data_IF_449590613073
#
_entry.id   IF_449590613073
#
_cell.length_a   1.000
_cell.length_b   1.000
_cell.length_c   1.000
_cell.angle_alpha   90.00
_cell.angle_beta   90.00
_cell.angle_gamma   90.00
#
_symmetry.space_group_name_H-M   'P 1'
#
loop_
_entity.id
_entity.type
_entity.pdbx_description
1 polymer ?
#
# COMPACT_ATOMS: atom_id res chain seq x y z
N UNK A 1 -32.85 33.75 -52.16
CA UNK A 1 -32.01 33.96 -50.69
C UNK A 1 -30.58 33.85 -50.55
N UNK A 2 -29.49 34.53 -51.03
CA UNK A 2 -28.33 33.83 -51.17
C UNK A 2 -28.09 34.55 -49.22
N UNK A 3 -27.52 33.53 -48.29
CA UNK A 3 -26.87 33.91 -47.43
C UNK A 3 -25.58 34.16 -47.03
N UNK A 4 -25.33 35.70 -47.41
CA UNK A 4 -24.56 36.36 -47.31
C UNK A 4 -23.70 36.11 -45.92
N UNK A 5 -22.46 35.28 -45.86
CA UNK A 5 -21.88 35.09 -44.53
C UNK A 5 -20.91 36.67 -44.76
N UNK A 6 -20.73 37.41 -43.70
CA UNK A 6 -20.09 38.24 -43.77
C UNK A 6 -19.24 37.66 -42.76
N UNK A 7 -18.41 38.62 -43.80
CA UNK A 7 -16.30 38.75 -44.02
C UNK A 7 -16.08 38.19 -42.18
N UNK A 8 -16.91 39.12 -41.41
CA UNK A 8 -16.47 39.07 -40.04
C UNK A 8 -16.47 37.08 -39.69
N UNK A 9 -17.88 36.99 -39.81
CA UNK A 9 -18.14 35.50 -39.51
C UNK A 9 -16.49 34.50 -40.23
N UNK A 10 -16.12 35.07 -41.34
CA UNK A 10 -15.15 34.09 -42.11
C UNK A 10 -14.26 34.20 -41.40
N UNK A 11 -13.76 35.36 -40.94
CA UNK A 11 -12.61 35.97 -40.51
C UNK A 11 -12.35 35.94 -38.88
N UNK A 12 -13.27 35.53 -38.38
CA UNK A 12 -13.57 34.76 -37.06
C UNK A 12 -13.29 33.58 -36.57
N UNK A 13 -13.75 32.61 -37.75
CA UNK A 13 -13.56 31.34 -37.64
C UNK A 13 -12.40 30.76 -37.64
N UNK A 14 -11.55 31.50 -39.07
CA UNK A 14 -9.91 31.49 -39.19
C UNK A 14 -8.84 31.48 -38.54
N UNK A 15 -9.35 32.95 -37.85
CA UNK A 15 -8.47 33.18 -36.70
C UNK A 15 -8.38 31.93 -35.81
N UNK A 16 -9.47 31.89 -34.71
CA UNK A 16 -9.75 30.41 -34.09
C UNK A 16 -8.91 29.37 -34.48
N UNK A 17 -9.13 28.65 -35.83
CA UNK A 17 -8.40 27.93 -35.95
C UNK A 17 -6.99 27.49 -36.59
N UNK A 18 -5.83 28.88 -36.58
CA UNK A 18 -4.91 29.59 -36.48
C UNK A 18 -3.93 29.54 -34.96
N UNK A 19 -5.12 30.56 -34.47
CA UNK A 19 -5.01 30.21 -32.87
C UNK A 19 -4.89 28.99 -32.40
N UNK A 20 -5.87 27.80 -32.68
CA UNK A 20 -5.75 26.33 -31.81
C UNK A 20 -4.22 25.83 -31.90
N UNK A 21 -4.03 25.90 -33.38
CA UNK A 21 -2.50 25.21 -34.02
C UNK A 21 -1.28 25.95 -33.59
N UNK A 22 -1.18 27.00 -33.25
CA UNK A 22 -0.45 28.23 -32.65
C UNK A 22 -0.01 27.95 -31.49
N UNK A 23 -1.05 27.81 -30.59
CA UNK A 23 -1.12 28.07 -29.24
C UNK A 23 -0.94 26.36 -28.85
N UNK A 24 -1.49 25.30 -29.36
CA UNK A 24 -1.59 23.87 -28.80
C UNK A 24 -0.71 23.11 -29.73
N UNK A 25 -0.15 23.23 -30.82
CA UNK A 25 0.10 22.93 -32.28
C UNK A 25 1.60 21.98 -31.44
N UNK A 26 2.53 22.78 -30.34
CA UNK A 26 3.88 22.74 -30.09
C UNK A 26 3.53 21.84 -29.03
N UNK A 27 2.59 21.53 -27.90
CA UNK A 27 2.30 20.61 -27.03
C UNK A 27 1.61 19.52 -27.67
N UNK A 28 0.74 19.42 -28.78
CA UNK A 28 0.79 18.70 -29.36
C UNK A 28 1.77 17.72 -29.93
N UNK A 29 2.75 18.48 -30.48
CA UNK A 29 4.16 17.68 -31.20
C UNK A 29 4.88 17.26 -30.07
N UNK A 30 5.13 17.72 -29.06
CA UNK A 30 5.51 17.01 -27.87
C UNK A 30 4.95 16.36 -27.10
N UNK A 31 3.48 15.98 -27.16
CA UNK A 31 2.69 15.13 -26.47
C UNK A 31 2.19 13.81 -27.45
N UNK A 32 2.03 14.33 -28.79
CA UNK A 32 1.73 13.56 -29.73
C UNK A 32 1.98 11.95 -29.59
N UNK A 33 3.40 12.13 -29.56
CA UNK A 33 4.52 10.41 -29.98
C UNK A 33 3.90 10.22 -28.72
N UNK A 34 3.41 10.62 -27.54
CA UNK A 34 3.51 9.64 -26.27
C UNK A 34 1.74 9.23 -26.00
N UNK A 35 1.15 10.13 -26.51
CA UNK A 35 -0.29 10.50 -26.60
C UNK A 35 -0.45 8.53 -27.63
N UNK A 36 0.20 8.76 -28.98
CA UNK A 36 -0.19 7.64 -30.05
C UNK A 36 0.51 6.40 -29.35
N UNK A 37 1.25 6.60 -28.48
CA UNK A 37 2.47 4.99 -28.04
C UNK A 37 1.61 4.35 -26.64
N UNK A 38 1.06 5.44 -25.81
CA UNK A 38 0.07 5.08 -24.74
C UNK A 38 -1.03 4.46 -24.98
N UNK A 39 -1.83 5.41 -25.98
CA UNK A 39 -3.58 4.79 -26.65
C UNK A 39 -2.93 3.50 -27.32
N UNK A 40 -2.00 3.46 -27.72
CA UNK A 40 -1.97 1.88 -28.75
C UNK A 40 -1.35 0.64 -27.81
N UNK A 41 -0.31 0.85 -27.01
CA UNK A 41 0.14 -0.46 -26.15
C UNK A 41 -0.20 -0.24 -24.69
N UNK A 42 -0.88 1.13 -23.87
CA UNK A 42 -1.76 0.55 -22.95
C UNK A 42 -3.01 0.59 -22.84
N UNK A 43 -3.69 1.91 -23.30
CA UNK A 43 -5.25 2.03 -23.83
C UNK A 43 -6.01 0.69 -24.80
N UNK A 44 -5.21 0.50 -25.78
CA UNK A 44 -6.23 -0.63 -26.45
C UNK A 44 -5.87 -1.79 -26.08
N UNK A 45 -5.02 -2.22 -25.38
CA UNK A 45 -4.87 -3.50 -25.12
C UNK A 45 -5.83 -3.66 -24.00
N UNK A 46 -5.82 -3.12 -23.32
CA UNK A 46 -6.52 -2.87 -22.06
C UNK A 46 -8.11 -2.67 -22.14
N UNK A 47 -8.81 -1.82 -22.73
CA UNK A 47 -9.72 -2.05 -23.28
C UNK A 47 -10.61 -3.16 -24.40
N UNK A 48 -9.10 -3.96 -24.76
CA UNK A 48 -9.55 -5.05 -25.80
C UNK A 48 -9.69 -6.30 -24.66
N UNK A 49 -8.94 -6.64 -23.48
CA UNK A 49 -8.97 -7.20 -22.49
C UNK A 49 -9.59 -7.04 -21.31
N UNK A 50 -10.83 -5.97 -21.12
CA UNK A 50 -12.06 -5.63 -20.91
C UNK A 50 -13.19 -6.69 -21.74
N UNK A 51 -12.84 -6.29 -23.36
CA UNK A 51 -14.04 -7.06 -24.22
C UNK A 51 -14.08 -8.56 -23.95
N UNK A 52 -12.49 -8.80 -24.07
CA UNK A 52 -12.21 -10.52 -23.70
C UNK A 52 -12.72 -10.85 -22.27
N UNK A 53 -12.66 -10.42 -21.54
CA UNK A 53 -13.46 -10.72 -19.72
C UNK A 53 -14.89 -10.84 -19.67
N UNK A 54 -15.68 -10.36 -21.15
CA UNK A 54 -17.12 -10.20 -20.92
C UNK A 54 -17.49 -11.56 -22.00
N UNK A 55 -16.32 -12.10 -23.07
CA UNK A 55 -16.65 -13.35 -23.85
C UNK A 55 -15.98 -14.93 -23.21
N UNK A 56 -16.50 -15.55 -24.16
CA UNK A 56 -15.76 -17.37 -24.10
C UNK A 56 -14.99 -16.23 -25.17
N UNK A 57 -13.70 -16.27 -24.77
CA UNK A 57 -12.33 -16.24 -26.00
C UNK A 57 -11.52 -17.29 -25.69
N UNK A 58 -11.38 -17.72 -27.00
CA UNK A 58 -10.68 -18.69 -27.26
C UNK A 58 -9.60 -18.10 -28.67
N UNK A 59 -8.51 -18.20 -28.59
CA UNK A 59 -7.53 -18.14 -29.68
C UNK A 59 -7.33 -19.05 -30.71
N UNK A 60 -7.64 -20.66 -30.45
CA UNK A 60 -6.88 -21.47 -31.11
C UNK A 60 -8.02 -22.23 -31.85
N UNK A 61 -9.75 -21.58 -31.32
CA UNK A 61 -10.61 -21.61 -32.11
C UNK A 61 -11.28 -20.54 -31.82
N UNK A 62 -11.26 -19.74 -32.48
CA UNK A 62 -12.03 -18.49 -33.17
C UNK A 62 -13.96 -18.59 -33.11
N UNK A 63 -14.09 -20.11 -33.48
CA UNK A 63 -15.48 -20.30 -34.00
C UNK A 63 -16.50 -20.45 -32.32
N UNK A 64 -15.91 -20.33 -31.79
CA UNK A 64 -16.43 -20.56 -30.23
C UNK A 64 -16.51 -19.34 -29.63
N UNK A 65 -16.24 -18.42 -29.86
CA UNK A 65 -16.20 -17.30 -29.49
C UNK A 65 -16.82 -16.73 -29.75
N UNK A 66 -17.91 -16.43 -28.40
CA UNK A 66 -19.44 -16.19 -27.80
C UNK A 66 -19.16 -14.84 -26.64
N UNK A 67 -20.07 -14.03 -26.64
CA UNK A 67 -20.73 -13.14 -26.29
C UNK A 67 -21.65 -13.98 -24.48
N UNK A 68 -20.96 -13.57 -23.68
CA UNK A 68 -21.17 -14.19 -22.53
C UNK A 68 -21.65 -13.56 -21.39
N UNK A 69 -21.61 -11.76 -21.53
CA UNK A 69 -21.63 -10.89 -20.47
C UNK A 69 -21.15 -11.02 -19.43
N UNK A 70 -21.68 -11.32 -18.19
CA UNK A 70 -20.62 -11.17 -16.72
C UNK A 70 -20.38 -12.40 -16.32
N UNK A 71 -20.62 -13.76 -17.43
CA UNK A 71 -20.49 -15.44 -16.99
C UNK A 71 -19.16 -15.26 -16.36
N UNK A 72 -18.30 -15.13 -16.82
CA UNK A 72 -17.23 -15.59 -16.04
C UNK A 72 -16.67 -14.97 -15.11
N UNK A 73 -17.49 -13.55 -14.77
CA UNK A 73 -17.05 -12.90 -12.90
C UNK A 73 -18.33 -13.55 -12.48
N UNK A 74 -19.14 -14.19 -12.50
CA UNK A 74 -20.31 -15.21 -12.00
C UNK A 74 -19.17 -16.47 -11.83
N UNK A 75 -18.92 -17.10 -12.54
CA UNK A 75 -17.80 -18.64 -12.36
C UNK A 75 -16.87 -18.34 -11.25
N UNK A 76 -16.14 -17.06 -11.54
CA UNK A 76 -14.72 -16.67 -11.02
C UNK A 76 -14.92 -16.18 -9.29
N UNK A 77 -16.42 -15.54 -9.12
CA UNK A 77 -16.26 -14.42 -7.66
C UNK A 77 -17.39 -15.10 -6.72
N UNK A 78 -18.46 -16.26 -7.42
CA UNK A 78 -19.75 -16.62 -6.78
C UNK A 78 -19.99 -18.30 -6.83
N UNK A 79 -19.20 -18.84 -7.96
CA UNK A 79 -19.37 -20.28 -7.75
C UNK A 79 -18.19 -21.02 -7.59
N UNK A 80 -18.43 -21.32 -5.73
CA UNK A 80 -17.21 -22.01 -5.19
C UNK A 80 -16.91 -23.78 -5.54
N UNK A 81 -18.02 -24.15 -6.58
CA UNK A 81 -17.44 -25.42 -6.93
C UNK A 81 -16.58 -25.61 -7.98
N UNK A 82 -16.21 -24.66 -8.76
CA UNK A 82 -15.15 -23.77 -9.44
C UNK A 82 -14.44 -24.14 -9.23
N UNK A 83 -13.31 -25.23 -10.70
CA UNK A 83 -12.23 -24.70 -9.95
C UNK A 83 -11.41 -23.54 -9.87
N UNK A 84 -11.94 -22.69 -10.86
CA UNK A 84 -11.29 -21.40 -11.25
C UNK A 84 -11.58 -20.28 -9.91
N UNK A 85 -13.20 -20.43 -9.07
CA UNK A 85 -12.99 -19.87 -7.91
C UNK A 85 -12.03 -20.41 -6.77
N UNK A 86 -11.99 -21.46 -6.84
CA UNK A 86 -11.04 -21.88 -5.44
C UNK A 86 -9.70 -21.62 -5.76
N UNK A 87 -8.97 -21.92 -6.92
CA UNK A 87 -7.76 -21.79 -7.41
C UNK A 87 -7.46 -20.12 -7.32
N UNK A 88 -8.66 -19.04 -7.94
CA UNK A 88 -8.25 -18.08 -8.31
C UNK A 88 -7.62 -17.10 -6.10
N UNK A 89 -9.04 -17.75 -5.64
CA UNK A 89 -8.97 -17.13 -4.42
C UNK A 89 -7.58 -17.23 -3.04
N UNK A 90 -7.43 -19.05 -3.19
CA UNK A 90 -6.03 -19.64 -2.66
C UNK A 90 -5.07 -18.85 -3.52
N UNK A 91 -4.77 -18.34 -5.08
CA UNK A 91 -3.73 -17.81 -5.24
C UNK A 91 -3.91 -16.23 -4.62
N UNK A 92 -4.72 -15.71 -4.50
CA UNK A 92 -4.63 -13.69 -4.16
C UNK A 92 -4.73 -14.37 -2.58
N UNK A 93 -4.96 -15.28 -1.44
CA UNK A 93 -4.82 -15.30 -0.26
C UNK A 93 -3.18 -15.48 -0.26
N UNK A 94 -2.76 -16.65 -0.67
CA UNK A 94 -1.43 -16.92 -1.10
C UNK A 94 -0.22 -15.34 -1.13
N UNK A 95 -0.90 -14.52 -1.82
CA UNK A 95 -0.35 -13.52 -2.55
C UNK A 95 -0.64 -12.41 -1.53
N UNK A 96 -1.58 -12.17 -1.04
CA UNK A 96 -1.97 -11.02 0.12
C UNK A 96 -0.53 -11.46 1.55
N UNK A 97 -0.93 -12.77 1.66
CA UNK A 97 -0.37 -13.33 3.05
C UNK A 97 1.75 -12.78 2.65
N UNK A 98 1.62 -13.26 1.62
CA UNK A 98 3.38 -13.09 1.09
C UNK A 98 3.44 -11.74 1.25
N UNK A 99 2.89 -10.96 0.47
CA UNK A 99 2.78 -9.02 0.66
C UNK A 99 2.44 -8.89 1.61
N UNK A 100 1.78 -9.14 2.76
CA UNK A 100 1.57 -8.67 4.34
C UNK A 100 2.96 -8.65 5.20
N UNK A 101 3.86 -10.38 4.60
CA UNK A 101 4.96 -10.77 5.09
C UNK A 101 6.38 -9.68 4.61
N UNK A 102 5.98 -9.76 3.41
CA UNK A 102 7.45 -8.92 2.81
C UNK A 102 7.51 -7.98 3.04
N UNK A 103 6.13 -6.90 2.83
CA UNK A 103 6.22 -5.57 2.25
C UNK A 103 6.72 -4.93 3.72
N UNK A 104 6.59 -5.36 4.81
CA UNK A 104 7.21 -4.62 6.32
C UNK A 104 9.12 -4.72 6.27
N UNK A 105 9.61 -5.62 5.80
CA UNK A 105 10.83 -6.37 5.82
C UNK A 105 11.74 -5.52 4.53
N UNK A 106 10.90 -5.49 3.57
CA UNK A 106 11.24 -4.59 2.04
C UNK A 106 11.05 -3.43 2.45
N UNK A 107 10.65 -2.73 3.76
CA UNK A 107 10.51 -0.90 3.76
C UNK A 107 11.58 -0.94 4.97
N UNK A 108 11.55 -1.88 5.81
CA UNK A 108 12.14 -1.44 7.48
C UNK A 108 14.02 -1.47 6.93
N UNK A 109 14.29 -2.98 5.83
CA UNK A 109 15.27 -3.02 5.52
C UNK A 109 16.05 -1.66 4.67
N UNK A 110 15.77 -1.12 3.85
CA UNK A 110 16.14 0.12 2.96
C UNK A 110 16.23 0.90 4.22
N UNK A 111 15.09 1.61 4.76
CA UNK A 111 15.13 2.51 5.69
C UNK A 111 16.40 2.36 6.84
N UNK A 112 16.91 1.75 7.33
CA UNK A 112 17.69 1.28 7.90
C UNK A 112 19.30 1.56 7.38
N UNK A 113 19.00 0.41 6.31
CA UNK A 113 20.14 1.33 5.53
C UNK A 113 20.28 2.70 4.74
N UNK A 114 19.36 3.05 4.03
CA UNK A 114 19.36 4.40 3.82
C UNK A 114 19.73 5.33 4.95
N UNK A 115 19.33 5.46 6.20
CA UNK A 115 19.82 6.10 7.66
C UNK A 115 21.08 5.79 7.78
N UNK A 116 21.67 4.64 7.34
CA UNK A 116 23.12 3.99 7.39
C UNK A 116 24.09 4.93 7.07
N UNK A 117 23.99 4.70 5.70
CA UNK A 117 24.33 5.22 4.83
C UNK A 117 24.34 7.29 4.81
N UNK A 118 23.40 7.65 4.94
CA UNK A 118 23.24 9.01 5.26
C UNK A 118 24.57 9.35 6.47
N UNK A 119 24.77 8.87 6.76
CA UNK A 119 25.75 9.37 7.66
C UNK A 119 27.35 10.01 6.89
N UNK A 120 27.06 9.04 5.85
CA UNK A 120 28.23 9.06 4.90
C UNK A 120 29.61 8.62 6.14
N UNK A 121 29.94 7.47 6.34
CA UNK A 121 30.53 6.99 6.66
C UNK A 121 32.16 6.56 5.75
N UNK A 122 33.31 6.61 6.22
CA UNK A 122 34.15 6.31 5.16
C UNK A 122 34.07 5.20 4.51
N UNK A 123 33.90 5.28 2.71
CA UNK A 123 33.17 4.69 1.93
C UNK A 123 31.73 4.36 1.10
N UNK A 124 30.77 5.30 2.17
CA UNK A 124 29.66 5.21 1.38
C UNK A 124 29.22 4.78 0.11
N UNK A 125 30.17 5.48 -0.88
CA UNK A 125 29.68 5.30 -2.04
C UNK A 125 29.67 3.81 -3.01
N UNK A 126 31.25 3.10 -2.58
CA UNK A 126 30.54 1.92 -2.47
C UNK A 126 29.99 0.97 -1.83
N UNK A 127 29.66 0.98 -0.67
CA UNK A 127 28.51 0.50 -0.15
C UNK A 127 27.14 1.27 -0.78
N UNK A 128 27.16 2.02 -0.81
CA UNK A 128 26.04 2.34 -2.03
C UNK A 128 25.61 1.53 -3.08
N UNK A 129 26.67 1.29 -3.79
CA UNK A 129 26.67 0.57 -4.91
C UNK A 129 26.45 -1.02 -4.61
N UNK A 130 26.83 -1.30 -3.83
CA UNK A 130 26.98 -2.98 -3.42
C UNK A 130 25.15 -3.70 -2.61
N UNK A 131 24.98 -2.28 -2.00
CA UNK A 131 23.41 -2.59 -1.81
C UNK A 131 22.87 -2.15 -2.70
N UNK A 132 22.90 -1.65 -3.89
CA UNK A 132 21.84 -1.34 -4.81
C UNK A 132 22.14 -2.46 -6.03
N UNK A 133 23.15 -3.33 -6.00
CA UNK A 133 23.48 -4.26 -7.11
C UNK A 133 22.58 -5.34 -7.62
N UNK A 134 21.73 -5.93 -6.09
CA UNK A 134 21.08 -6.73 -6.18
C UNK A 134 19.54 -6.72 -6.72
N UNK A 135 19.72 -5.32 -6.85
CA UNK A 135 17.89 -4.76 -8.20
C UNK A 135 18.23 -5.05 -9.44
N UNK A 136 19.37 -4.25 -9.79
CA UNK A 136 19.97 -4.50 -11.38
C UNK A 136 20.17 -6.02 -12.07
N UNK A 137 19.85 -6.83 -11.13
CA UNK A 137 20.33 -8.49 -11.55
C UNK A 137 18.72 -8.41 -11.90
N UNK A 138 18.69 -9.42 -13.42
CA UNK A 138 17.85 -9.99 -13.60
C UNK A 138 17.35 -11.17 -13.13
N UNK A 139 15.66 -11.43 -12.69
CA UNK A 139 15.18 -12.59 -11.62
C UNK A 139 15.46 -14.10 -12.39
N UNK A 140 15.37 -13.84 -13.31
CA UNK A 140 15.64 -15.43 -14.06
C UNK A 140 17.11 -15.77 -13.27
N UNK A 141 18.29 -14.81 -13.31
CA UNK A 141 19.70 -15.22 -13.61
C UNK A 141 20.29 -15.61 -12.12
N UNK A 142 18.87 -14.88 -11.26
CA UNK A 142 19.19 -14.46 -9.73
C UNK A 142 18.59 -15.60 -8.88
N UNK A 143 17.05 -16.16 -9.83
CA UNK A 143 16.95 -17.34 -9.29
C UNK A 143 17.28 -18.40 -9.91
N UNK A 144 18.61 -18.75 -10.67
CA UNK A 144 19.33 -19.83 -11.25
C UNK A 144 20.23 -19.45 -10.15
N UNK A 145 20.48 -18.70 -9.64
CA UNK A 145 21.73 -18.77 -8.90
C UNK A 145 21.45 -19.34 -6.91
N UNK A 146 19.92 -18.94 -6.90
CA UNK A 146 19.00 -18.88 -5.71
C UNK A 146 19.36 -20.53 -5.62
N UNK A 147 18.80 -21.47 -6.76
CA UNK A 147 18.46 -22.59 -7.40
C UNK A 147 19.72 -23.44 -7.08
N UNK A 148 20.88 -22.96 -7.25
CA UNK A 148 22.00 -23.39 -7.07
C UNK A 148 22.54 -23.24 -5.23
N UNK A 149 22.84 -22.14 -5.09
CA UNK A 149 22.62 -22.22 -3.31
C UNK A 149 21.91 -23.01 -2.54
N UNK A 150 20.60 -22.79 -2.82
CA UNK A 150 19.59 -23.83 -2.14
C UNK A 150 19.28 -25.18 -2.13
N UNK A 151 19.91 -25.62 -3.50
CA UNK A 151 20.37 -27.22 -4.02
C UNK A 151 20.31 -28.19 -2.77
N UNK A 152 19.64 -28.85 -2.87
CA UNK A 152 20.09 -30.43 -2.15
C UNK A 152 20.91 -31.80 -1.84
N UNK A 153 21.34 -31.20 -3.34
CA UNK A 153 22.43 -32.45 -3.27
C UNK A 153 24.13 -31.67 -3.20
N UNK A 154 23.85 -30.61 -3.90
CA UNK A 154 24.71 -29.83 -4.15
C UNK A 154 25.36 -28.57 -3.18
N UNK A 155 23.96 -27.36 -2.70
CA UNK A 155 23.92 -26.32 -2.45
C UNK A 155 24.87 -25.89 -1.14
N UNK A 156 25.27 -25.08 -1.29
CA UNK A 156 26.09 -24.11 0.35
C UNK A 156 25.74 -24.07 0.79
N UNK A 157 24.09 -24.03 0.95
CA UNK A 157 23.46 -23.71 1.93
C UNK A 157 23.11 -24.74 3.05
N UNK A 158 23.19 -26.27 2.06
CA UNK A 158 22.96 -27.40 3.00
C UNK A 158 24.29 -27.56 3.78
N UNK A 159 25.15 -27.67 2.75
CA UNK A 159 26.74 -27.62 3.62
C UNK A 159 27.06 -26.86 4.61
N UNK A 160 27.21 -25.84 4.63
CA UNK A 160 26.94 -25.26 6.14
C UNK A 160 26.02 -25.27 6.94
N UNK A 161 25.20 -25.26 7.23
CA UNK A 161 24.59 -25.95 7.88
C UNK A 161 24.55 -27.20 8.33
N UNK A 162 25.05 -28.48 7.69
CA UNK A 162 25.00 -29.87 7.88
C UNK A 162 23.40 -30.71 7.65
N UNK A 163 22.82 -29.54 6.74
CA UNK A 163 21.61 -30.26 6.39
C UNK A 163 21.66 -30.93 5.37
N UNK A 164 20.44 -31.79 4.64
CA UNK A 164 19.92 -32.21 3.40
C UNK A 164 18.98 -32.06 3.16
N UNK A 165 18.19 -30.83 3.94
CA UNK A 165 16.66 -30.27 3.12
C UNK A 165 16.49 -30.33 1.81
N UNK A 166 15.43 -30.58 1.31
CA UNK A 166 15.58 -30.32 -0.10
C UNK A 166 14.46 -29.07 0.02
N UNK A 167 14.95 -27.79 -0.05
CA UNK A 167 14.58 -26.31 -0.06
C UNK A 167 13.12 -26.25 -0.81
N UNK A 168 13.09 -26.27 -1.91
CA UNK A 168 12.74 -26.01 -3.18
C UNK A 168 11.14 -26.92 -3.13
N UNK A 169 11.13 -28.27 -3.01
CA UNK A 169 10.38 -29.31 -3.47
C UNK A 169 9.88 -30.42 -2.14
N UNK A 170 10.20 -30.44 -1.22
CA UNK A 170 9.73 -30.85 0.14
C UNK A 170 8.62 -30.42 0.84
N UNK A 171 8.67 -29.00 1.30
CA UNK A 171 7.83 -28.41 2.01
C UNK A 171 7.73 -27.23 1.63
N UNK A 172 6.47 -26.74 0.99
CA UNK A 172 5.66 -25.54 1.28
C UNK A 172 6.63 -24.28 2.09
N UNK A 173 6.30 -24.10 2.93
CA UNK A 173 7.39 -23.82 4.35
C UNK A 173 8.59 -23.19 3.63
N UNK A 174 9.40 -24.38 3.60
CA UNK A 174 10.77 -23.79 2.87
C UNK A 174 11.11 -23.10 1.49
N UNK A 175 10.32 -23.59 0.39
CA UNK A 175 9.99 -22.96 -0.17
C UNK A 175 9.33 -21.77 -0.64
N UNK A 176 8.42 -21.42 0.14
CA UNK A 176 8.24 -19.62 0.83
C UNK A 176 9.54 -19.24 0.95
N UNK A 177 10.24 -19.80 2.28
CA UNK A 177 11.70 -19.28 2.58
C UNK A 177 12.64 -18.78 1.48
N UNK A 178 12.97 -19.56 0.60
CA UNK A 178 13.69 -19.03 -0.73
C UNK A 178 13.20 -18.17 -1.14
N UNK A 179 12.16 -18.45 -1.53
CA UNK A 179 11.48 -17.07 -2.47
C UNK A 179 11.37 -15.88 -1.48
N UNK A 180 10.88 -15.75 -0.28
CA UNK A 180 10.98 -14.56 0.44
C UNK A 180 12.61 -13.51 0.46
N UNK A 181 13.34 -14.72 1.06
CA UNK A 181 15.17 -14.08 0.47
C UNK A 181 14.71 -13.94 -0.50
N UNK A 182 14.95 -14.54 -2.05
CA UNK A 182 15.06 -13.87 -2.82
C UNK A 182 14.51 -12.29 -2.87
N UNK A 183 13.17 -12.27 -2.67
CA UNK A 183 12.45 -11.43 -2.81
C UNK A 183 13.28 -9.97 -1.76
N UNK A 184 13.61 -10.38 -0.94
CA UNK A 184 14.39 -9.05 -0.02
C UNK A 184 15.53 -9.01 -0.04
N UNK A 185 16.04 -10.22 -0.97
CA UNK A 185 17.39 -9.58 -1.32
C UNK A 185 17.58 -8.54 -3.09
N UNK A 186 16.75 -8.83 -3.83
CA UNK A 186 16.74 -8.42 -5.07
C UNK A 186 15.73 -7.28 -4.87
N UNK A 187 14.34 -7.04 -3.90
CA UNK A 187 13.39 -6.08 -3.83
C UNK A 187 13.77 -4.93 -3.21
N UNK A 188 14.90 -4.90 -2.63
CA UNK A 188 15.44 -3.70 -1.26
C UNK A 188 16.07 -2.68 -2.07
N UNK A 189 16.72 -2.64 -3.04
CA UNK A 189 17.12 -1.64 -3.37
C UNK A 189 16.52 -0.39 -3.73
N UNK A 190 15.12 -0.35 -4.42
CA UNK A 190 14.28 0.72 -5.00
C UNK A 190 14.14 1.52 -4.45
N UNK A 191 13.67 0.73 -3.03
CA UNK A 191 12.89 1.43 -2.18
C UNK A 191 14.09 2.44 -1.50
N UNK A 192 15.73 1.58 -1.04
CA UNK A 192 16.50 2.04 -0.50
C UNK A 192 16.70 3.65 -1.82
N UNK A 193 16.61 3.99 -2.90
CA UNK A 193 17.04 4.40 -3.57
C UNK A 193 16.09 5.83 -2.92
N UNK A 194 14.81 5.37 -3.40
CA UNK A 194 13.55 6.80 -3.03
C UNK A 194 13.79 7.09 -1.29
N UNK A 195 14.10 6.52 -0.47
CA UNK A 195 14.16 6.45 0.80
C UNK A 195 15.30 7.50 1.05
N UNK A 196 17.05 7.13 0.84
CA UNK A 196 17.79 7.82 0.69
C UNK A 196 17.34 8.87 -0.02
N UNK A 197 16.99 9.32 -1.39
CA UNK A 197 16.36 10.96 -1.53
C UNK A 197 15.62 11.63 -0.71
N UNK A 198 14.46 11.02 -0.29
CA UNK A 198 13.37 11.61 1.14
C UNK A 198 14.69 12.05 2.17
N UNK A 199 15.72 11.17 2.53
CA UNK A 199 16.10 11.61 4.11
C UNK A 199 17.22 12.76 3.50
N UNK A 200 18.03 12.94 2.09
CA UNK A 200 18.15 14.32 2.13
C UNK A 200 17.88 15.29 1.97
N UNK A 201 16.30 15.39 1.67
CA UNK A 201 15.57 16.56 1.89
C UNK A 201 14.82 16.70 3.42
N UNK A 202 15.59 16.30 4.51
CA UNK A 202 15.27 17.03 5.69
C UNK A 202 16.08 17.90 6.11
N UNK A 203 15.68 18.82 6.40
CA UNK A 203 16.68 20.43 6.92
C UNK A 203 17.20 19.65 7.74
N UNK A 204 18.66 20.53 7.84
CA UNK A 204 19.75 20.39 9.07
C UNK A 204 19.04 21.16 10.29
N UNK A 205 18.29 21.90 10.05
CA UNK A 205 18.34 23.18 10.86
C UNK A 205 17.37 22.59 12.24
N UNK A 206 16.49 21.47 11.56
CA UNK A 206 15.45 21.06 12.01
C UNK A 206 15.98 19.18 13.45
N UNK A 207 17.01 18.99 12.41
CA UNK A 207 18.15 18.03 13.48
C UNK A 207 19.05 18.70 14.30
N UNK A 208 19.38 20.00 13.68
CA UNK A 208 20.41 21.00 14.88
C UNK A 208 19.46 21.18 16.45
N UNK A 209 17.97 21.94 15.84
CA UNK A 209 17.17 22.34 17.22
C UNK A 209 16.55 21.05 17.64
N UNK A 210 16.39 19.63 17.28
CA UNK A 210 16.10 18.74 18.16
C UNK A 210 17.59 18.40 19.15
N UNK A 211 18.70 18.63 19.09
CA UNK A 211 19.78 18.44 19.58
C UNK A 211 19.94 19.45 20.53
N UNK A 212 19.53 20.81 20.05
CA UNK A 212 19.36 22.17 21.61
C UNK A 212 18.91 21.21 22.51
N UNK A 213 17.51 20.72 21.93
CA UNK A 213 16.01 20.54 22.60
C UNK A 213 16.73 18.76 23.47
N UNK A 214 17.74 18.73 23.66
CA UNK A 214 18.03 17.28 24.06
C UNK A 214 17.59 15.94 23.72
N UNK A 215 17.29 15.63 22.28
CA UNK A 215 17.39 14.77 21.78
C UNK A 215 18.20 13.97 21.44
N UNK A 216 17.71 12.81 21.80
CA UNK A 216 19.15 11.54 21.85
C UNK A 216 18.93 10.88 20.01
N UNK A 217 19.91 10.41 19.46
CA UNK A 217 19.94 10.25 17.54
C UNK A 217 19.10 9.49 17.80
N UNK A 218 18.22 8.53 17.86
CA UNK A 218 17.46 7.37 18.29
C UNK A 218 15.81 8.51 18.05
N UNK A 219 16.06 9.36 19.19
CA UNK A 219 14.36 10.62 19.47
C UNK A 219 14.47 11.54 18.16
N UNK A 220 15.09 11.69 17.58
CA UNK A 220 15.80 12.76 16.20
C UNK A 220 14.92 11.83 15.44
N UNK A 221 15.68 10.11 14.64
CA UNK A 221 15.02 9.35 13.98
C UNK A 221 13.71 9.51 13.68
N UNK A 222 13.02 8.89 15.01
CA UNK A 222 11.75 8.80 15.31
C UNK A 222 10.90 9.72 15.19
N UNK A 223 11.14 10.91 15.91
CA UNK A 223 10.27 12.16 16.19
C UNK A 223 10.39 13.35 15.05
N UNK A 224 12.08 13.17 14.05
CA UNK A 224 11.91 14.64 13.25
C UNK A 224 12.18 13.26 12.13
N UNK A 225 13.18 12.68 11.91
CA UNK A 225 13.17 12.10 10.37
C UNK A 225 12.30 11.25 9.96
N UNK A 226 11.41 10.50 10.48
CA UNK A 226 10.65 9.36 10.04
C UNK A 226 9.27 10.42 9.75
N UNK A 227 8.56 11.57 10.71
CA UNK A 227 7.63 12.13 10.07
C UNK A 227 7.97 12.91 8.58
N UNK A 228 9.03 13.80 8.78
CA UNK A 228 9.41 14.37 7.11
C UNK A 228 9.62 13.27 6.28
N UNK A 229 10.05 12.22 6.24
CA UNK A 229 9.65 11.09 5.15
C UNK A 229 8.82 10.68 4.91
N UNK A 230 7.65 10.99 5.53
CA UNK A 230 6.36 9.94 5.78
C UNK A 230 5.75 9.90 4.58
N UNK A 231 6.18 11.05 3.13
CA UNK A 231 5.19 10.76 1.92
C UNK A 231 6.01 9.39 1.39
N UNK A 232 7.33 9.73 1.04
CA UNK A 232 8.30 8.59 0.43
C UNK A 232 7.90 7.58 1.27
N UNK A 233 7.75 7.35 2.32
CA UNK A 233 7.46 6.28 3.10
C UNK A 233 6.13 5.67 2.69
N UNK A 234 5.19 6.22 2.55
CA UNK A 234 3.73 5.89 2.11
C UNK A 234 4.05 5.31 0.94
N UNK A 235 4.51 6.26 -0.26
CA UNK A 235 4.98 5.86 -1.59
C UNK A 235 5.78 4.66 -1.29
N UNK A 236 6.73 4.63 -1.12
CA UNK A 236 7.67 2.64 -0.69
C UNK A 236 6.35 1.96 -0.36
N UNK A 237 5.74 1.94 0.89
CA UNK A 237 4.50 0.89 0.84
C UNK A 237 3.65 0.44 -0.04
N UNK A 238 3.21 1.24 -0.04
CA UNK A 238 1.95 1.37 -1.40
C UNK A 238 2.52 0.26 -2.88
N UNK A 239 3.84 1.15 -3.38
CA UNK A 239 4.21 0.67 -4.33
C UNK A 239 5.09 -0.94 -4.46
N UNK A 240 5.41 -0.45 -3.07
CA UNK A 240 5.98 -2.22 -2.64
C UNK A 240 4.68 -3.33 -2.79
N UNK A 241 3.40 -2.64 -2.16
CA UNK A 241 2.09 -3.51 -1.91
C UNK A 241 1.89 -4.15 -3.41
N UNK A 242 1.90 -3.02 -4.18
CA UNK A 242 0.81 -3.19 -5.75
C UNK A 242 2.49 -4.32 -6.63
N UNK A 243 3.49 -4.07 -6.29
CA UNK A 243 5.16 -4.91 -6.51
C UNK A 243 4.59 -6.18 -6.20
N UNK A 244 4.29 -6.85 -4.68
CA UNK A 244 4.45 -8.17 -4.81
C UNK A 244 2.69 -8.61 -4.64
N UNK A 245 1.60 -7.82 -5.15
CA UNK A 245 0.63 -8.64 -5.86
C UNK A 245 1.27 -9.14 -7.75
N UNK A 246 2.18 -8.31 -8.05
CA UNK A 246 2.44 -8.96 -9.72
C UNK A 246 3.32 -10.23 -9.05
N UNK A 247 3.61 -10.95 -8.48
CA UNK A 247 4.84 -11.21 -8.21
C UNK A 247 4.58 -12.74 -8.91
N UNK A 248 5.07 -13.06 -9.86
CA UNK A 248 5.75 -14.06 -10.63
C UNK A 248 6.81 -14.77 -11.20
N UNK A 249 7.64 -13.78 -11.98
CA UNK A 249 9.11 -14.72 -12.22
C UNK A 249 9.95 -15.42 -10.62
N UNK A 250 9.78 -14.72 -10.00
CA UNK A 250 10.72 -15.53 -8.91
C UNK A 250 10.21 -17.25 -8.02
N UNK A 251 8.50 -16.79 -8.33
CA UNK A 251 7.93 -18.30 -7.98
C UNK A 251 8.21 -19.09 -9.29
N UNK A 252 8.07 -18.14 -10.97
CA UNK A 252 8.24 -19.60 -11.93
C UNK A 252 9.62 -20.19 -11.58
N UNK A 253 10.59 -19.34 -11.32
CA UNK A 253 11.62 -19.52 -11.73
C UNK A 253 12.52 -20.78 -10.76
N UNK A 254 11.80 -20.72 -9.25
CA UNK A 254 12.55 -21.20 -8.10
C UNK A 254 11.90 -22.48 -8.10
N UNK A 255 10.27 -22.41 -8.16
CA UNK A 255 9.27 -23.73 -7.59
C UNK A 255 8.45 -23.91 -8.65
N UNK A 256 8.33 -23.16 -9.73
CA UNK A 256 7.16 -22.98 -10.65
C UNK A 256 5.79 -23.62 -10.21
N UNK A 257 5.27 -23.09 -8.93
CA UNK A 257 4.50 -23.44 -8.32
C UNK A 257 4.47 -23.66 -7.25
N UNK A 258 5.26 -24.98 -7.42
CA UNK A 258 5.35 -26.02 -6.23
C UNK A 258 5.91 -25.80 -4.94
N UNK A 259 6.09 -26.77 -3.88
CA UNK A 259 5.87 -27.94 -4.29
C UNK A 259 4.45 -28.03 -4.31
N UNK A 260 3.60 -29.55 -4.73
CA UNK A 260 2.26 -29.54 -5.02
C UNK A 260 1.92 -30.38 -3.71
N UNK A 261 0.40 -29.92 -3.18
CA UNK A 261 -0.25 -30.11 -1.68
C UNK A 261 -1.35 -30.72 -1.98
N UNK A 262 -1.80 -31.67 -0.81
CA UNK A 262 -3.25 -32.37 -0.89
C UNK A 262 -4.11 -31.78 0.01
N UNK A 263 -4.97 -30.90 -0.40
CA UNK A 263 -5.86 -30.11 0.87
C UNK A 263 -7.15 -30.49 0.28
N UNK A 264 -8.08 -31.58 1.36
CA UNK A 264 -9.22 -31.88 1.12
C UNK A 264 -9.33 -32.62 -0.33
N UNK A 265 -8.01 -33.22 -0.60
CA UNK A 265 -8.74 -34.55 -1.61
C UNK A 265 -8.30 -33.36 -3.06
N UNK A 266 -8.28 -32.28 -2.60
CA UNK A 266 -7.49 -31.26 -4.13
C UNK A 266 -6.24 -30.45 -4.31
N UNK A 267 -5.50 -31.11 -5.08
CA UNK A 267 -4.28 -30.77 -5.43
C UNK A 267 -3.94 -29.27 -5.44
N UNK A 268 -3.08 -28.48 -5.02
CA UNK A 268 -2.69 -26.89 -4.84
C UNK A 268 -0.90 -27.31 -4.91
N UNK A 269 -1.15 -26.08 -5.98
CA UNK A 269 0.26 -25.68 -6.18
C UNK A 269 0.73 -24.77 -4.66
N UNK A 270 1.69 -24.85 -4.02
CA UNK A 270 1.42 -24.66 -2.55
C UNK A 270 2.16 -23.09 -2.64
N UNK A 271 2.73 -23.06 -3.38
CA UNK A 271 3.82 -21.03 -3.78
C UNK A 271 3.00 -20.29 -4.73
N UNK A 272 1.76 -20.39 -5.49
CA UNK A 272 0.91 -20.35 -6.28
C UNK A 272 0.62 -19.25 -6.17
N UNK A 273 0.90 -18.00 -6.43
CA UNK A 273 0.81 -16.53 -6.41
C UNK A 273 -0.54 -16.09 -7.62
N UNK A 274 -1.31 -15.03 -7.64
CA UNK A 274 -2.49 -14.75 -8.65
C UNK A 274 -1.21 -14.84 -9.54
N UNK A 275 -0.37 -14.26 -9.58
CA UNK A 275 -0.09 -14.05 -11.26
C UNK A 275 0.38 -14.86 -11.90
N UNK A 276 0.95 -15.71 -11.42
CA UNK A 276 1.77 -17.11 -11.59
C UNK A 276 0.71 -17.63 -12.05
N UNK A 277 -0.50 -18.22 -11.02
CA UNK A 277 -1.95 -18.47 -11.72
C UNK A 277 -2.57 -18.67 -13.31
N UNK A 278 -2.56 -16.94 -12.85
CA UNK A 278 -2.96 -16.25 -14.84
C UNK A 278 -1.55 -16.94 -15.58
N UNK A 279 -0.61 -16.54 -15.67
CA UNK A 279 0.05 -17.05 -16.88
C UNK A 279 -0.01 -18.45 -16.87
N UNK A 280 -0.08 -19.60 -16.08
CA UNK A 280 0.29 -21.19 -16.17
C UNK A 280 -1.35 -21.34 -16.66
N UNK A 281 -2.32 -20.71 -16.59
CA UNK A 281 -3.52 -20.92 -17.53
C UNK A 281 -2.96 -20.64 -18.95
N UNK A 282 -2.55 -19.19 -18.94
CA UNK A 282 -2.03 -18.58 -20.53
C UNK A 282 -1.33 -19.97 -21.30
N UNK A 283 -0.11 -20.11 -20.55
CA UNK A 283 0.68 -21.56 -21.31
C UNK A 283 0.27 -22.49 -20.73
N UNK A 284 -0.62 -23.04 -20.49
CA UNK A 284 -1.52 -24.39 -20.42
C UNK A 284 -2.27 -24.97 -21.41
N UNK A 285 -2.09 -26.39 -21.55
CA UNK A 285 -3.13 -27.10 -22.91
C UNK A 285 -4.30 -26.54 -22.98
N UNK A 286 -5.13 -25.66 -22.00
CA UNK A 286 -6.55 -25.13 -22.07
C UNK A 286 -6.77 -23.91 -22.76
N UNK A 287 -6.85 -24.00 -24.72
CA UNK A 287 -6.97 -23.05 -25.07
C UNK A 287 -8.08 -22.36 -25.26
N UNK A 288 -9.26 -22.36 -24.30
CA UNK A 288 -10.83 -22.15 -24.47
C UNK A 288 -10.65 -20.87 -22.90
N UNK A 289 -9.60 -21.01 -22.25
CA UNK A 289 -9.58 -20.00 -20.98
C UNK A 289 -8.86 -18.47 -20.97
N UNK A 290 -8.62 -18.42 -21.94
CA UNK A 290 -8.40 -16.81 -22.56
C UNK A 290 -9.48 -15.76 -21.85
N UNK A 291 -10.74 -15.70 -22.10
CA UNK A 291 -11.46 -14.86 -21.61
C UNK A 291 -12.19 -14.92 -20.22
N UNK A 292 -11.88 -16.05 -19.61
CA UNK A 292 -11.94 -16.20 -18.36
C UNK A 292 -10.70 -16.14 -17.17
N UNK A 293 -9.30 -15.46 -18.11
CA UNK A 293 -7.91 -15.12 -17.69
C UNK A 293 -8.13 -13.85 -17.72
N UNK A 294 -8.35 -13.33 -18.33
CA UNK A 294 -8.80 -11.67 -18.89
C UNK A 294 -10.06 -11.51 -17.62
N UNK A 295 -11.36 -12.01 -17.12
CA UNK A 295 -11.67 -11.76 -16.61
C UNK A 295 -11.16 -11.65 -14.81
N UNK A 296 -10.26 -12.95 -14.70
CA UNK A 296 -9.82 -12.85 -13.59
C UNK A 296 -8.14 -11.48 -13.58
N UNK A 297 -7.40 -11.72 -14.35
CA UNK A 297 -6.70 -10.35 -14.93
C UNK A 297 -7.34 -8.67 -14.62
N UNK A 298 -8.77 -8.59 -14.67
CA UNK A 298 -9.82 -7.25 -14.63
C UNK A 298 -9.68 -7.25 -12.94
N UNK A 299 -9.83 -8.19 -12.14
CA UNK A 299 -10.79 -8.45 -11.19
C UNK A 299 -9.18 -7.82 -10.44
N UNK A 300 -7.99 -8.43 -10.13
CA UNK A 300 -6.94 -8.41 -10.05
C UNK A 300 -6.49 -7.16 -9.96
N UNK A 301 -6.62 -6.09 -10.90
CA UNK A 301 -6.51 -5.20 -11.89
C UNK A 301 -7.50 -4.12 -10.86
N UNK A 302 -8.92 -4.19 -10.47
CA UNK A 302 -9.79 -3.71 -9.71
C UNK A 302 -8.78 -3.68 -8.34
N UNK A 303 -8.62 -4.60 -7.73
CA UNK A 303 -8.16 -5.14 -6.07
C UNK A 303 -7.28 -4.43 -5.90
N UNK A 304 -6.19 -4.35 -6.86
CA UNK A 304 -4.79 -3.41 -6.94
C UNK A 304 -5.27 -1.72 -7.34
N UNK A 305 -6.32 -1.60 -7.99
CA UNK A 305 -7.05 0.16 -7.94
C UNK A 305 -7.31 0.39 -6.69
N UNK A 306 -8.54 -0.43 -5.88
CA UNK A 306 -8.28 0.02 -4.63
C UNK A 306 -7.45 0.44 -3.67
N UNK A 307 -6.70 -0.60 -3.49
CA UNK A 307 -5.22 -0.18 -2.52
C UNK A 307 -4.48 1.15 -3.10
N UNK A 308 -4.55 1.60 -4.56
CA UNK A 308 -3.98 2.72 -5.32
C UNK A 308 -5.48 3.69 -4.90
N UNK A 309 -6.64 3.39 -4.90
CA UNK A 309 -7.49 4.55 -4.38
C UNK A 309 -7.20 5.19 -2.53
N UNK A 310 -7.14 3.85 -2.15
CA UNK A 310 -6.74 4.30 -0.37
C UNK A 310 -5.35 5.02 -0.36
N UNK A 311 -4.13 4.51 -1.09
CA UNK A 311 -2.68 5.03 -1.08
C UNK A 311 -3.38 6.79 -1.50
N UNK A 312 -4.22 7.13 -2.57
CA UNK A 312 -4.77 8.74 -3.26
C UNK A 312 -5.11 9.35 -1.52
N UNK A 313 -6.15 8.48 -1.40
CA UNK A 313 -6.65 8.93 0.11
C UNK A 313 -5.81 9.09 1.06
N UNK A 314 -4.97 8.43 1.74
CA UNK A 314 -4.02 8.02 2.43
C UNK A 314 -3.44 9.71 2.50
N UNK A 315 -2.39 9.75 1.07
CA UNK A 315 -1.33 10.89 0.54
C UNK A 315 -1.72 12.40 0.23
N UNK A 316 -3.34 12.26 -0.16
CA UNK A 316 -3.69 13.69 0.19
C UNK A 316 -3.64 14.27 1.40
N UNK A 317 -2.46 15.16 0.95
CA UNK A 317 -1.77 16.57 2.09
C UNK A 317 -3.43 16.82 2.90
N UNK A 318 -3.72 16.96 3.97
CA UNK A 318 -4.61 17.65 4.12
C UNK A 318 -4.30 19.19 4.51
N UNK A 319 -5.04 19.99 3.40
CA UNK A 319 -4.95 20.97 3.34
C UNK A 319 -4.78 22.27 4.51
N UNK A 320 -5.11 21.48 5.95
CA UNK A 320 -5.09 21.77 7.18
C UNK A 320 -3.71 22.85 7.09
N UNK A 321 -2.50 21.93 6.78
CA UNK A 321 -1.02 22.60 7.09
C UNK A 321 -0.49 23.79 7.17
N UNK A 322 -1.27 24.25 6.18
CA UNK A 322 -1.15 25.76 6.06
C UNK A 322 -2.44 26.47 6.99
N UNK A 323 -3.28 26.26 7.86
CA UNK A 323 -4.03 26.58 8.39
C UNK A 323 -3.47 27.36 9.93
N UNK A 324 -2.10 26.72 10.17
CA UNK A 324 -1.01 27.40 11.17
C UNK A 324 -0.26 28.37 10.40
N UNK A 325 0.19 28.23 9.63
CA UNK A 325 1.15 28.78 8.47
C UNK A 325 -0.07 29.99 8.07
N UNK A 326 -0.59 30.10 8.04
CA UNK A 326 -1.37 31.05 7.72
C UNK A 326 -2.70 31.81 8.73
N UNK A 327 -2.48 31.02 9.74
CA UNK A 327 -2.48 31.88 10.95
C UNK A 327 -1.73 32.67 11.72
N UNK A 328 -0.44 32.55 11.43
CA UNK A 328 0.82 32.88 11.82
C UNK A 328 0.86 33.68 11.07
N UNK A 329 0.72 33.95 9.35
CA UNK A 329 0.66 34.63 8.73
C UNK A 329 0.48 36.18 8.56
N UNK A 330 -1.79 35.62 9.21
CA UNK A 330 -2.20 36.26 10.03
C UNK A 330 -1.99 37.63 11.22
N UNK A 331 -1.26 36.16 11.67
CA UNK A 331 -0.89 37.11 13.20
C UNK A 331 0.19 37.97 12.74
N UNK A 332 1.17 37.71 11.90
CA UNK A 332 2.51 38.66 11.24
C UNK A 332 1.53 39.85 10.60
N UNK A 333 0.81 40.00 9.84
CA UNK A 333 -0.23 40.99 9.03
C UNK A 333 -0.41 41.83 10.44
N UNK A 334 -1.45 40.79 11.08
CA UNK A 334 -2.23 41.89 12.18
C UNK A 334 -1.36 42.72 13.06
N UNK A 335 0.30 41.94 13.35
CA UNK A 335 0.99 43.12 14.28
C UNK A 335 1.67 43.93 13.56
N UNK A 336 2.11 43.83 12.01
CA UNK A 336 2.34 44.84 10.99
C UNK A 336 0.86 46.42 10.81
N UNK A 337 0.29 45.45 10.87
CA UNK A 337 -0.86 46.78 10.45
C UNK A 337 -1.59 47.34 12.04
N UNK A 338 -1.62 46.40 13.00
CA UNK A 338 -1.57 47.16 14.21
C UNK A 338 -0.74 47.62 14.96
N UNK A 339 0.77 47.36 14.41
CA UNK A 339 2.25 48.52 14.54
C UNK A 339 1.87 50.10 14.43
N UNK A 340 0.72 50.34 13.44
CA UNK A 340 0.96 51.87 12.85
C UNK A 340 -0.10 52.42 13.94
N UNK A 341 -1.08 51.48 14.34
CA UNK A 341 -2.43 52.49 15.10
C UNK A 341 -2.86 51.47 16.47
N UNK A 342 -2.45 52.17 17.74
CA UNK A 342 -2.44 52.10 18.89
C UNK A 342 -1.14 51.65 19.95
N UNK A 343 -0.36 52.52 20.31
CA UNK A 343 0.25 52.78 21.55
C UNK A 343 -0.92 53.20 21.98
N UNK A 344 -0.76 53.18 23.25
CA UNK A 344 -1.97 53.33 24.60
C UNK A 344 -3.45 52.44 24.50
N UNK A 345 -3.34 51.98 25.50
CA UNK A 345 -4.26 51.68 26.63
C UNK A 345 -4.29 50.09 25.23
N UNK A 346 -3.96 49.02 26.12
CA UNK A 346 -4.53 47.57 26.97
C UNK A 346 -4.02 47.04 27.66
N UNK A 347 -3.16 47.16 28.81
CA UNK A 347 -2.66 46.53 29.64
C UNK A 347 -4.04 45.50 30.46
N UNK A 348 -3.90 44.25 30.29
CA UNK A 348 -4.90 43.08 31.35
C UNK A 348 -5.35 41.93 30.22
N UNK A 349 -3.99 40.77 30.08
CA UNK A 349 -4.74 39.91 30.43
C UNK A 349 -3.40 38.90 29.52
N UNK A 350 -3.01 37.86 30.61
CA UNK A 350 -1.91 37.26 29.92
C UNK A 350 -2.64 35.84 28.95
N UNK A 351 -2.16 36.04 27.57
CA UNK A 351 -2.56 34.82 26.76
C UNK A 351 -1.71 33.29 27.36
N UNK A 352 -2.63 32.77 27.89
CA UNK A 352 -1.68 31.05 28.94
C UNK A 352 -1.65 30.48 27.34
N UNK A 353 -0.21 29.69 26.82
CA UNK A 353 0.20 29.24 26.19
C UNK A 353 -0.21 27.57 26.43
N UNK A 354 -1.03 27.28 25.88
CA UNK A 354 -1.27 25.83 26.09
C UNK A 354 -0.56 24.65 25.73
N UNK A 355 0.85 23.98 25.50
CA UNK A 355 1.31 23.36 25.78
C UNK A 355 0.34 22.25 25.18
N UNK A 356 0.74 21.33 24.12
CA UNK A 356 0.12 20.09 23.71
C UNK A 356 1.11 19.19 24.84
N UNK A 357 -0.30 18.43 25.87
CA UNK A 357 -0.51 17.45 26.60
C UNK A 357 -0.79 16.50 25.75
N UNK A 358 0.54 15.52 25.43
CA UNK A 358 0.35 13.95 25.04
C UNK A 358 -0.84 13.37 24.73
N UNK A 359 -0.82 12.40 24.54
CA UNK A 359 -2.11 11.24 23.91
C UNK A 359 -3.02 10.96 25.55
N UNK A 360 -2.64 11.33 26.56
CA UNK A 360 -3.04 11.13 28.11
C UNK A 360 -3.88 12.30 28.62
N UNK A 361 -4.33 13.54 27.74
CA UNK A 361 -4.53 14.38 27.72
C UNK A 361 -6.39 14.72 27.77
N UNK A 362 -6.60 13.79 27.23
CA UNK A 362 -7.90 13.33 26.75
C UNK A 362 -9.15 12.84 28.00
N UNK A 363 -8.11 12.32 28.92
CA UNK A 363 -9.21 11.45 29.76
C UNK A 363 -9.37 12.56 30.99
N UNK A 364 -7.99 13.04 31.14
CA UNK A 364 -8.54 14.20 32.08
C UNK A 364 -9.36 15.12 32.23
N UNK A 365 -9.84 15.78 30.84
CA UNK A 365 -10.73 17.08 30.52
C UNK A 365 -11.80 16.30 30.19
N UNK A 366 -12.13 14.78 30.01
CA UNK A 366 -13.52 14.10 30.15
C UNK A 366 -13.93 13.53 31.89
N UNK A 367 -13.10 13.68 32.88
CA UNK A 367 -13.47 13.42 34.07
C UNK A 367 -13.68 14.57 34.95
N UNK A 368 -12.55 15.81 34.52
CA UNK A 368 -12.89 17.12 34.78
C UNK A 368 -14.65 17.81 34.70
N UNK A 369 -14.95 17.09 33.77
CA UNK A 369 -16.36 17.79 33.31
C UNK A 369 -17.60 16.44 34.15
N UNK A 370 -17.14 15.27 34.18
CA UNK A 370 -17.87 14.57 34.65
C UNK A 370 -17.91 14.68 36.61
N UNK A 371 -17.08 15.50 36.99
CA UNK A 371 -16.88 15.94 38.39
C UNK A 371 -17.81 17.41 38.66
N UNK A 372 -18.04 18.24 37.73
CA UNK A 372 -18.74 19.38 37.14
C UNK A 372 -19.86 19.29 37.10
N UNK A 373 -20.70 18.18 36.58
CA UNK A 373 -21.97 17.35 36.34
C UNK A 373 -22.92 17.19 38.19
N UNK A 374 -21.67 17.11 38.76
CA UNK A 374 -22.06 16.06 39.88
C UNK A 374 -22.79 17.45 41.17
N UNK A 375 -22.19 18.80 40.54
CA UNK A 375 -21.90 19.49 42.05
C UNK A 375 -22.72 21.00 41.76
N UNK A 376 -23.69 21.05 40.93
CA UNK A 376 -24.99 21.51 40.87
C UNK A 376 -26.53 20.95 41.56
N UNK A 377 -27.10 21.29 42.47
CA UNK A 377 -28.48 21.12 42.38
C UNK A 377 -29.14 22.43 42.59
N UNK A 378 -30.65 21.92 41.58
CA UNK A 378 -31.44 23.03 41.30
C UNK A 378 -31.72 23.42 40.00
N UNK A 379 -32.78 23.58 39.18
CA UNK A 379 -33.74 23.94 38.52
C UNK A 379 -33.08 24.52 36.68
N UNK A 380 -33.65 23.93 36.11
CA UNK A 380 -34.78 24.19 35.25
C UNK A 380 -35.44 23.21 34.37
N UNK A 381 -36.99 23.24 34.54
CA UNK A 381 -37.70 22.38 33.93
C UNK A 381 -38.02 22.09 32.66
N UNK A 382 -38.35 21.36 31.55
CA UNK A 382 -38.73 20.94 30.63
C UNK A 382 -40.13 22.13 30.11
N UNK A 383 -40.61 22.38 29.01
CA UNK A 383 -41.25 21.65 28.82
C UNK A 383 -41.34 20.11 27.45
N UNK A 384 -41.60 18.61 27.35
CA UNK A 384 -42.09 17.83 26.28
C UNK A 384 -43.49 18.18 25.79
N UNK A 385 -43.51 17.51 24.30
CA UNK A 385 -44.79 17.26 23.97
C UNK A 385 -44.27 17.22 22.59
N UNK A 386 -45.20 15.96 21.96
CA UNK A 386 -45.79 15.21 20.77
C UNK A 386 -45.51 13.58 20.88
N UNK A 387 -46.75 12.98 21.10
CA UNK A 387 -47.12 11.84 20.50
C UNK A 387 -46.37 10.51 20.60
N UNK A 388 -46.51 9.59 21.84
CA UNK A 388 -47.77 8.53 22.10
C UNK A 388 -48.16 7.44 21.05
N UNK A 389 -47.83 6.39 20.39
CA UNK A 389 -48.25 5.53 21.70
C UNK A 389 -48.24 4.01 21.53
N UNK A 390 -47.25 3.24 22.14
CA UNK A 390 -47.89 1.54 22.21
C UNK A 390 -46.57 1.11 22.84
N UNK A 391 -47.08 0.15 24.64
CA UNK A 391 -46.61 -0.56 25.24
C UNK A 391 -45.98 -1.69 25.42
N UNK A 392 -45.02 -2.24 26.74
CA UNK A 392 -45.08 -3.41 27.03
C UNK A 392 -43.29 -4.62 26.38
N UNK A 393 -42.49 -4.48 27.09
CA UNK A 393 -42.56 -5.93 28.05
C UNK A 393 -40.97 -5.43 28.75
N UNK A 394 -40.92 -5.00 29.77
CA UNK A 394 -39.98 -5.47 31.18
C UNK A 394 -38.55 -5.97 30.59
N UNK A 395 -37.92 -5.62 31.38
CA UNK A 395 -36.88 -5.52 32.62
C UNK A 395 -36.39 -7.04 33.16
N UNK A 396 -35.01 -6.43 32.86
CA UNK A 396 -34.33 -7.05 33.93
C UNK A 396 -32.72 -7.16 33.56
N UNK A 397 -31.81 -5.68 34.13
CA UNK A 397 -30.42 -5.98 34.30
C UNK A 397 -30.36 -6.20 36.23
N UNK A 398 -29.18 -6.17 36.51
CA UNK A 398 -28.39 -6.08 36.64
C UNK A 398 -26.60 -6.91 36.87
N UNK A 399 -25.55 -6.20 36.44
CA UNK A 399 -24.01 -6.82 36.47
C UNK A 399 -23.48 -7.12 38.05
N UNK A 400 -22.47 -7.02 38.56
CA UNK A 400 -20.99 -6.90 38.26
C UNK A 400 -20.02 -7.78 38.93
N UNK A 401 -18.97 -7.52 38.28
CA UNK A 401 -17.07 -7.84 39.48
C UNK A 401 -16.21 -9.25 38.76
N UNK A 402 -15.35 -9.28 38.39
CA UNK A 402 -14.45 -8.35 38.73
C UNK A 402 -13.23 -8.98 40.14
N UNK A 403 -12.05 -9.10 39.77
CA UNK A 403 -10.36 -9.52 40.35
C UNK A 403 -10.48 -11.33 40.43
N UNK A 404 -9.42 -12.32 39.96
CA UNK A 404 -8.31 -12.45 40.76
C UNK A 404 -7.20 -12.83 40.01
N UNK A 405 -5.74 -12.72 40.11
CA UNK A 405 -4.27 -13.07 40.16
C UNK A 405 -4.03 -13.94 40.69
N UNK A 406 -3.32 -15.19 41.11
CA UNK A 406 -2.27 -16.00 41.27
C UNK A 406 -2.38 -17.03 41.04
N UNK A 407 -0.68 -17.43 40.98
CA UNK A 407 0.16 -18.56 40.59
C UNK A 407 0.42 -18.89 42.42
N UNK A 408 0.73 -20.11 42.51
CA UNK A 408 2.01 -21.19 41.67
C UNK A 408 1.97 -22.36 42.60
N UNK A 409 3.35 -23.10 42.16
CA UNK A 409 3.60 -24.29 42.27
C UNK A 409 3.27 -25.62 41.36
N UNK A 410 3.87 -26.68 41.14
CA UNK A 410 5.20 -27.38 40.86
C UNK A 410 5.27 -28.92 40.72
N UNK A 411 6.31 -29.45 39.76
CA UNK A 411 6.75 -30.70 39.84
C UNK A 411 5.90 -31.88 40.28
N UNK A 412 5.76 -32.74 38.83
CA UNK A 412 6.22 -34.16 39.02
C UNK A 412 6.21 -35.06 38.05
N UNK A 413 6.99 -35.29 37.58
CA UNK A 413 7.55 -36.43 36.43
C UNK A 413 7.23 -37.68 36.52
N UNK A 414 6.85 -38.78 36.10
CA UNK A 414 7.36 -40.32 35.69
C UNK A 414 7.47 -40.56 34.37
N UNK A 415 8.12 -41.61 34.13
CA UNK A 415 7.60 -42.24 32.83
C UNK A 415 6.87 -42.77 32.55
N UNK A 416 6.31 -43.56 31.03
CA UNK A 416 6.14 -45.05 30.96
C UNK A 416 5.44 -45.07 29.68
N UNK A 417 6.20 -45.53 28.76
CA UNK A 417 6.26 -46.80 27.66
C UNK A 417 4.84 -46.74 27.00
N UNK A 418 4.26 -46.70 25.91
CA UNK A 418 4.29 -47.73 24.44
C UNK A 418 4.77 -47.11 23.21
#
# INVERSE_FOLDING_TARGET
MSRLVSVEEYAYSRSKRKSFFQRYGLVLLFLGPYLFFFLLFTVYPLVYGIAMSLMRYSISDPTQNAWRGFQNYWTLLTNSASIYNVNFWYAMKNTALFALLIVPVAILLPLIMAILINFQPKGYKFFRAVIYLPSILPVSSSGVIFIALFSWTFGYVNQWFGTTINWLNSDPIYAWIVIFLLCVWGGWGGNFVILSAGLKNVDKSLLEAASVDGCTSFGKILHVTIPCIKQQLILCIFTTIIGYFSLYGQIYVLTNGGPDINIDGTNYHSTMSIMWYLQSLINGTQYNVYGMVSAMGITLGIFVGLITAIQLLVTKERKSGHKKADDFARYIESKREGGAKHEHDRLGRPYRLGIPIGPFGHLRHFLHRLEKAKAAPGEFLHPLRRFSAHPDKLLRRPRPFLLLLDAPFAYRGHRLLH
#
